data_IF_454560792788
#
_entry.id   IF_454560792788
#
_cell.length_a   1.000
_cell.length_b   1.000
_cell.length_c   1.000
_cell.angle_alpha   90.00
_cell.angle_beta   90.00
_cell.angle_gamma   90.00
#
_symmetry.space_group_name_H-M   'P 1'
#
loop_
_entity.id
_entity.type
_entity.pdbx_description
1 polymer ?
#
# COMPACT_ATOMS: atom_id res chain seq x y z
N UNK A 1 -4.53 25.08 31.14
CA UNK A 1 -3.56 24.33 30.12
C UNK A 1 -2.64 23.96 30.17
N UNK A 2 -2.39 22.43 29.79
CA UNK A 2 -1.26 21.53 29.67
C UNK A 2 0.09 21.80 28.74
N UNK A 3 1.00 22.35 29.05
CA UNK A 3 2.07 22.49 27.64
C UNK A 3 2.26 20.88 27.75
N UNK A 4 2.38 20.37 26.36
CA UNK A 4 3.21 19.22 26.19
C UNK A 4 3.91 19.40 24.87
N UNK A 5 5.03 18.88 24.51
CA UNK A 5 5.91 18.51 23.53
C UNK A 5 5.79 17.49 22.62
N UNK A 6 5.81 17.06 21.03
CA UNK A 6 6.43 15.76 20.50
C UNK A 6 7.82 15.56 20.62
N UNK A 7 8.12 14.69 20.29
CA UNK A 7 9.41 13.72 20.32
C UNK A 7 9.74 13.64 18.81
N UNK A 8 11.04 13.82 19.01
CA UNK A 8 11.69 13.17 17.54
C UNK A 8 11.16 11.81 16.96
N UNK A 9 10.97 11.48 15.61
CA UNK A 9 10.70 10.39 15.25
C UNK A 9 11.15 8.95 15.60
N UNK A 10 10.49 8.34 16.29
CA UNK A 10 11.29 6.77 16.45
C UNK A 10 10.43 5.92 16.47
N UNK A 11 10.69 4.43 16.20
CA UNK A 11 10.01 3.18 16.50
C UNK A 11 10.61 2.31 17.96
N UNK A 12 9.43 1.85 17.82
CA UNK A 12 9.52 1.03 19.09
C UNK A 12 10.08 -0.22 18.77
N UNK A 13 10.22 -1.05 20.16
CA UNK A 13 10.63 -2.98 19.58
C UNK A 13 9.26 -3.72 19.23
N UNK A 14 8.12 -3.38 19.42
CA UNK A 14 6.76 -3.93 19.20
C UNK A 14 6.42 -3.51 17.39
N UNK A 15 7.18 -2.55 16.96
CA UNK A 15 6.88 -2.40 15.83
C UNK A 15 7.53 -3.77 14.92
N UNK A 16 8.73 -3.65 15.33
CA UNK A 16 8.93 -4.90 14.36
C UNK A 16 8.62 -6.79 14.73
N UNK A 17 7.50 -6.62 15.65
CA UNK A 17 6.43 -7.49 15.89
C UNK A 17 5.83 -7.63 14.77
N UNK A 18 5.01 -6.32 14.27
CA UNK A 18 4.10 -6.65 13.27
C UNK A 18 2.55 -6.92 14.10
N UNK A 19 1.19 -7.36 13.28
CA UNK A 19 0.30 -7.41 13.99
C UNK A 19 -0.17 -9.08 14.05
N UNK A 20 -1.54 -9.37 13.88
CA UNK A 20 -2.25 -10.76 13.59
C UNK A 20 -2.28 -10.39 12.07
N UNK A 21 -2.85 -9.80 11.64
CA UNK A 21 -3.18 -9.26 9.88
C UNK A 21 -1.85 -9.34 8.96
N UNK A 22 -0.16 -9.58 9.63
CA UNK A 22 0.89 -9.22 9.26
C UNK A 22 2.03 -9.81 9.99
N UNK A 23 2.19 -10.60 10.57
CA UNK A 23 3.62 -10.64 11.46
C UNK A 23 4.11 -10.26 11.27
N UNK A 24 4.74 -9.75 12.50
CA UNK A 24 6.73 -8.98 12.18
C UNK A 24 7.88 -10.55 11.55
N UNK A 25 8.91 -9.93 11.68
CA UNK A 25 10.06 -10.65 11.82
C UNK A 25 10.39 -11.07 13.00
N UNK A 26 11.64 -12.11 12.62
CA UNK A 26 12.34 -12.52 14.26
C UNK A 26 11.35 -12.62 15.06
N UNK A 27 11.82 -13.04 16.78
CA UNK A 27 11.15 -13.03 18.08
C UNK A 27 10.60 -12.01 18.45
N UNK A 28 10.77 -11.14 18.01
CA UNK A 28 9.29 -9.62 18.73
C UNK A 28 7.95 -9.33 18.87
N UNK A 29 7.85 -9.98 20.10
CA UNK A 29 6.23 -9.17 20.69
C UNK A 29 5.42 -8.22 21.09
N UNK A 30 5.07 -8.07 20.53
CA UNK A 30 3.92 -7.13 21.30
C UNK A 30 4.19 -6.94 22.70
N UNK A 31 3.59 -5.41 22.68
CA UNK A 31 3.65 -5.13 24.29
C UNK A 31 4.72 -5.07 25.22
N UNK A 32 6.00 -4.52 24.13
CA UNK A 32 7.57 -4.96 25.00
C UNK A 32 7.59 -3.65 25.31
N UNK A 33 8.11 -3.25 26.66
CA UNK A 33 8.08 -1.97 27.33
C UNK A 33 9.71 -2.32 27.74
N UNK A 34 10.75 -3.42 27.66
CA UNK A 34 12.16 -3.05 28.06
C UNK A 34 12.56 -3.24 27.15
N UNK A 35 14.08 -3.00 26.52
CA UNK A 35 15.27 -2.97 25.95
C UNK A 35 15.32 -4.11 25.89
N UNK A 36 16.84 -4.74 24.76
CA UNK A 36 17.42 -6.00 24.80
C UNK A 36 18.67 -5.33 24.24
N UNK A 37 20.13 -5.84 24.71
CA UNK A 37 21.01 -5.31 24.14
C UNK A 37 21.78 -5.58 22.85
N UNK A 38 21.25 -7.17 22.84
CA UNK A 38 21.77 -6.76 21.14
C UNK A 38 20.73 -6.18 20.33
N UNK A 39 19.72 -5.65 20.48
CA UNK A 39 18.88 -5.19 19.36
C UNK A 39 19.12 -3.81 19.64
N UNK A 40 19.69 -2.87 20.77
CA UNK A 40 20.10 -2.02 21.25
C UNK A 40 21.88 -1.25 20.13
N UNK A 41 22.60 -2.70 20.19
CA UNK A 41 24.14 -2.38 19.67
C UNK A 41 23.69 -2.52 17.66
N UNK A 42 22.58 -3.34 17.14
CA UNK A 42 22.41 -3.15 16.11
C UNK A 42 21.34 -2.04 15.53
N UNK A 43 20.61 -1.20 16.40
CA UNK A 43 19.94 0.32 16.34
C UNK A 43 21.28 0.73 16.31
N UNK A 44 22.25 1.25 17.28
CA UNK A 44 23.19 1.85 17.39
C UNK A 44 24.20 2.24 16.77
N UNK A 45 24.52 0.90 15.99
CA UNK A 45 25.29 1.46 14.32
C UNK A 45 24.66 2.08 13.31
N UNK A 46 23.14 2.09 13.27
CA UNK A 46 22.61 3.14 12.43
C UNK A 46 22.32 4.42 12.86
N UNK A 47 21.65 4.31 13.99
CA UNK A 47 21.86 5.82 14.93
C UNK A 47 21.67 5.47 16.20
N UNK A 48 22.08 6.32 16.99
CA UNK A 48 21.98 5.75 18.49
C UNK A 48 20.97 7.16 19.23
N UNK A 49 20.24 6.86 19.87
CA UNK A 49 19.38 7.72 20.51
C UNK A 49 19.62 8.38 21.65
N UNK A 50 19.55 9.34 22.11
CA UNK A 50 20.05 10.65 23.10
C UNK A 50 19.19 10.04 24.19
N UNK A 51 19.44 10.17 25.76
CA UNK A 51 19.07 10.01 27.14
C UNK A 51 17.27 10.91 26.76
N UNK A 52 17.69 11.94 26.39
CA UNK A 52 16.46 12.83 25.65
C UNK A 52 15.56 12.18 24.77
N UNK A 53 15.87 11.71 23.72
CA UNK A 53 15.26 10.58 23.02
C UNK A 53 14.18 10.01 23.79
N UNK A 54 14.99 8.81 24.65
CA UNK A 54 14.37 8.15 25.65
C UNK A 54 13.52 8.24 26.54
N UNK A 55 13.99 9.34 27.05
CA UNK A 55 13.31 9.88 27.59
C UNK A 55 11.67 10.45 27.44
N UNK A 56 11.63 11.16 26.41
CA UNK A 56 11.04 11.61 25.53
C UNK A 56 10.01 10.60 25.12
N UNK A 57 10.33 9.58 24.79
CA UNK A 57 9.32 8.34 23.98
C UNK A 57 8.90 7.49 25.17
N UNK A 58 9.33 7.35 25.89
CA UNK A 58 8.81 6.80 27.43
C UNK A 58 7.34 6.47 27.32
N UNK A 59 7.16 5.35 27.70
CA UNK A 59 7.43 3.79 27.66
C UNK A 59 8.04 3.07 26.72
N UNK A 60 8.20 3.35 25.25
CA UNK A 60 8.81 3.20 24.19
C UNK A 60 10.32 2.93 24.66
N UNK A 61 10.78 1.17 24.42
CA UNK A 61 12.32 1.14 24.21
C UNK A 61 12.03 1.68 22.59
N UNK A 62 13.32 2.59 22.15
CA UNK A 62 13.10 2.85 21.23
C UNK A 62 14.00 1.48 20.20
N UNK A 63 13.45 0.88 19.07
CA UNK A 63 14.67 0.10 18.37
C UNK A 63 15.01 1.03 16.71
N UNK A 64 14.17 1.91 16.15
CA UNK A 64 14.83 2.92 15.48
C UNK A 64 14.41 4.43 15.33
N UNK A 65 15.82 5.26 15.75
CA UNK A 65 15.55 6.25 16.11
C UNK A 65 15.99 6.98 15.08
N UNK A 66 14.39 7.12 14.09
CA UNK A 66 14.22 7.27 12.86
C UNK A 66 14.65 9.46 12.74
N UNK A 67 14.36 9.71 13.45
CA UNK A 67 14.49 11.17 13.39
C UNK A 67 16.12 11.34 13.67
N UNK A 68 16.75 10.79 14.21
CA UNK A 68 18.10 10.98 13.68
C UNK A 68 19.07 10.27 12.83
N UNK A 69 18.33 9.24 12.18
CA UNK A 69 18.53 8.70 10.92
C UNK A 69 18.59 9.68 9.91
N UNK A 70 19.76 10.00 9.40
CA UNK A 70 19.47 11.01 7.71
C UNK A 70 20.59 10.52 6.72
N UNK A 71 21.30 9.23 7.12
CA UNK A 71 21.77 8.85 5.68
C UNK A 71 20.51 7.08 4.91
N UNK A 72 21.18 7.55 4.11
CA UNK A 72 21.45 8.37 2.96
C UNK A 72 20.13 9.68 2.47
N UNK A 73 18.83 9.99 3.33
CA UNK A 73 18.06 10.95 3.93
C UNK A 73 17.31 10.67 4.89
N UNK A 74 16.43 11.27 5.55
CA UNK A 74 15.51 11.33 6.82
C UNK A 74 14.68 9.97 6.30
N UNK A 75 14.53 8.87 7.83
CA UNK A 75 13.89 8.50 7.25
C UNK A 75 12.23 8.03 7.78
N UNK A 76 12.07 9.24 8.52
CA UNK A 76 10.86 9.87 8.95
C UNK A 76 10.44 10.44 9.07
N UNK A 77 9.16 11.66 8.14
CA UNK A 77 8.96 12.84 8.21
C UNK A 77 9.02 13.47 9.47
N UNK A 78 9.37 14.77 9.53
CA UNK A 78 9.49 15.74 10.55
C UNK A 78 8.29 17.29 10.13
N UNK A 79 7.72 17.32 8.87
CA UNK A 79 7.13 18.16 8.50
C UNK A 79 5.44 17.17 7.97
N UNK A 80 4.56 17.39 8.68
CA UNK A 80 3.61 16.46 8.49
C UNK A 80 2.13 17.56 7.73
N UNK A 81 1.55 17.05 6.93
CA UNK A 81 0.36 18.12 6.50
C UNK A 81 -1.17 17.66 6.94
N UNK A 82 -1.49 18.83 8.06
CA UNK A 82 -2.77 18.22 7.96
C UNK A 82 -4.10 19.18 7.17
N UNK A 83 -4.98 18.56 6.89
CA UNK A 83 -6.01 19.28 6.66
C UNK A 83 -7.44 19.37 7.11
N UNK A 84 -8.62 20.05 6.99
CA UNK A 84 -9.94 20.04 7.22
C UNK A 84 -10.52 20.67 5.82
N UNK A 85 -11.49 19.82 5.26
CA UNK A 85 -12.31 20.36 4.30
C UNK A 85 -13.85 20.31 4.95
N UNK A 86 -14.35 21.41 4.48
CA UNK A 86 -16.00 21.52 4.75
C UNK A 86 -16.75 21.18 2.95
N UNK A 87 -17.83 20.61 2.91
CA UNK A 87 -18.98 20.25 2.13
C UNK A 87 -20.21 20.52 2.83
N UNK A 88 -20.83 21.94 2.58
CA UNK A 88 -22.20 22.10 3.38
C UNK A 88 -21.60 22.02 4.78
N UNK A 89 -22.77 20.74 5.36
CA UNK A 89 -22.24 20.22 6.75
C UNK A 89 -21.78 19.04 6.98
N UNK A 90 -21.23 18.56 6.14
CA UNK A 90 -19.78 17.85 6.22
C UNK A 90 -18.30 17.93 6.66
N UNK A 91 -17.76 17.67 7.47
CA UNK A 91 -15.84 18.55 8.04
C UNK A 91 -15.34 17.03 7.69
N UNK A 92 -14.35 16.88 6.84
CA UNK A 92 -13.88 15.80 6.45
C UNK A 92 -12.19 16.33 7.10
N UNK A 93 -11.84 15.55 7.99
CA UNK A 93 -10.45 15.59 8.59
C UNK A 93 -9.39 14.50 7.80
N UNK A 94 -8.63 14.87 7.27
CA UNK A 94 -7.40 14.61 6.40
C UNK A 94 -6.69 14.40 7.07
N UNK A 95 -6.37 12.96 7.78
CA UNK A 95 -5.47 12.78 8.91
C UNK A 95 -3.40 11.93 8.51
N UNK A 96 -3.09 12.35 8.33
CA UNK A 96 -1.38 11.80 7.76
C UNK A 96 -0.73 10.60 8.25
N UNK A 97 -1.72 9.52 8.28
CA UNK A 97 -1.38 8.42 9.53
C UNK A 97 -2.89 7.19 9.86
N UNK A 98 -2.59 6.39 10.64
CA UNK A 98 -3.25 5.35 11.22
C UNK A 98 -3.69 5.99 12.61
N UNK A 99 -4.73 6.80 12.78
CA UNK A 99 -5.62 6.80 13.92
C UNK A 99 -6.42 5.37 14.62
N UNK A 100 -5.83 5.26 15.71
CA UNK A 100 -6.33 4.26 15.99
C UNK A 100 -7.92 4.43 16.72
N UNK A 101 -8.60 3.54 17.09
CA UNK A 101 -10.27 3.57 17.32
C UNK A 101 -10.89 4.88 18.22
N UNK A 102 -10.03 5.25 19.20
CA UNK A 102 -9.97 6.06 20.69
C UNK A 102 -9.72 7.05 20.08
N UNK A 103 -8.39 6.96 19.34
CA UNK A 103 -7.83 8.31 18.63
C UNK A 103 -8.62 9.23 17.74
N UNK A 104 -9.51 8.31 16.99
CA UNK A 104 -9.90 8.62 15.99
C UNK A 104 -11.77 9.67 16.62
N UNK A 105 -11.83 8.40 17.40
CA UNK A 105 -13.00 8.92 18.27
C UNK A 105 -12.81 10.41 18.87
N UNK A 106 -11.94 10.89 19.84
CA UNK A 106 -11.53 11.90 20.29
C UNK A 106 -11.04 13.07 19.55
N UNK A 107 -10.62 12.62 18.16
CA UNK A 107 -10.48 14.00 16.85
C UNK A 107 -11.75 14.31 16.71
N UNK A 108 -13.07 13.05 16.52
CA UNK A 108 -14.23 13.50 16.01
C UNK A 108 -15.00 14.88 16.64
N UNK A 109 -14.65 14.14 18.03
CA UNK A 109 -15.08 14.98 19.34
C UNK A 109 -15.01 16.15 19.29
N UNK A 110 -13.44 16.53 19.14
CA UNK A 110 -12.77 17.26 19.35
C UNK A 110 -13.29 18.44 17.78
N UNK A 111 -13.38 18.20 16.47
CA UNK A 111 -13.59 18.77 15.56
C UNK A 111 -15.18 19.14 15.79
N UNK A 112 -15.99 18.29 16.01
CA UNK A 112 -17.43 18.58 16.28
C UNK A 112 -17.87 19.43 17.57
N UNK A 113 -17.08 19.89 18.67
CA UNK A 113 -17.08 20.39 18.98
C UNK A 113 -16.72 22.23 19.07
N UNK A 114 -15.68 22.18 17.96
CA UNK A 114 -15.51 23.17 17.48
C UNK A 114 -16.41 23.85 16.45
N UNK A 115 -17.30 23.27 15.67
CA UNK A 115 -18.19 23.07 14.57
C UNK A 115 -19.16 22.54 14.94
N UNK A 116 -19.79 23.29 16.14
CA UNK A 116 -21.25 22.79 16.21
C UNK A 116 -22.39 22.91 15.29
N UNK A 117 -22.25 23.76 13.98
CA UNK A 117 -22.97 23.60 13.24
C UNK A 117 -22.68 22.58 11.99
N UNK A 118 -21.14 21.80 12.30
CA UNK A 118 -21.34 20.58 11.66
C UNK A 118 -22.58 19.40 12.02
N UNK A 119 -22.83 18.97 10.53
CA UNK A 119 -23.84 17.99 10.75
C UNK A 119 -22.97 16.28 10.92
N UNK A 120 -21.88 16.61 10.72
CA UNK A 120 -20.99 15.12 10.49
C UNK A 120 -19.60 15.06 10.05
N UNK A 121 -18.64 14.81 11.18
CA UNK A 121 -17.30 14.93 10.78
C UNK A 121 -16.79 13.57 10.74
N UNK A 122 -16.04 12.81 9.53
CA UNK A 122 -15.63 11.77 9.27
C UNK A 122 -14.11 12.56 9.03
N UNK A 123 -13.46 11.39 9.57
CA UNK A 123 -11.66 11.11 9.84
C UNK A 123 -11.28 10.23 7.97
N UNK A 124 -10.95 10.94 7.32
CA UNK A 124 -10.11 10.29 6.26
C UNK A 124 -8.74 9.94 6.48
N UNK A 125 -8.30 8.79 6.81
CA UNK A 125 -7.10 8.15 7.13
C UNK A 125 -5.98 8.69 6.32
N UNK A 126 -4.92 8.18 6.24
CA UNK A 126 -3.92 7.83 5.11
C UNK A 126 -3.66 9.25 3.82
N UNK A 127 -4.20 10.52 4.53
CA UNK A 127 -3.80 11.50 4.04
C UNK A 127 -3.19 12.36 3.53
N UNK A 128 -2.46 12.86 2.33
CA UNK A 128 -1.20 13.60 1.82
C UNK A 128 -0.05 12.72 2.39
N UNK A 129 0.06 13.05 3.31
CA UNK A 129 1.64 12.24 4.32
C UNK A 129 1.57 10.98 4.90
N UNK A 130 2.50 10.19 5.01
CA UNK A 130 2.70 9.19 5.87
C UNK A 130 3.16 8.84 6.99
N UNK A 131 2.62 8.92 8.16
CA UNK A 131 3.33 9.36 9.78
C UNK A 131 2.91 7.99 10.56
N UNK A 132 2.88 7.12 10.07
CA UNK A 132 2.69 6.01 10.86
C UNK A 132 1.42 5.77 11.77
N UNK A 133 1.39 5.47 13.05
CA UNK A 133 0.25 4.86 13.77
C UNK A 133 0.26 6.61 14.97
N UNK A 134 -1.13 6.46 15.14
CA UNK A 134 -1.40 7.67 16.32
C UNK A 134 -2.75 6.86 17.20
N UNK A 135 -1.81 6.25 18.40
CA UNK A 135 -2.49 5.72 19.60
C UNK A 135 -2.53 6.98 20.65
N UNK A 136 -3.50 6.49 21.11
CA UNK A 136 -3.73 7.78 22.67
C UNK A 136 -2.99 7.58 23.77
N UNK A 137 -3.04 8.36 24.04
CA UNK A 137 -1.42 8.42 25.52
C UNK A 137 -1.45 7.21 26.11
N UNK A 138 -3.25 6.98 26.56
CA UNK A 138 -3.37 5.51 27.46
C UNK A 138 -3.24 4.27 26.32
N UNK A 139 -3.23 4.08 25.59
CA UNK A 139 -2.81 2.84 24.50
C UNK A 139 -1.44 3.31 24.20
N UNK A 140 -0.94 4.12 24.08
CA UNK A 140 1.20 4.23 24.03
C UNK A 140 1.61 3.25 24.93
N UNK A 141 1.12 3.36 26.09
CA UNK A 141 1.75 3.65 27.59
C UNK A 141 1.60 1.42 27.38
N UNK A 142 0.81 0.65 26.32
CA UNK A 142 0.22 -0.41 26.32
C UNK A 142 1.81 -1.20 25.48
N UNK A 143 2.39 -0.38 24.71
CA UNK A 143 3.25 -0.61 23.75
C UNK A 143 3.48 -1.58 22.66
N UNK A 144 1.82 -1.78 22.19
CA UNK A 144 1.83 -2.61 21.11
C UNK A 144 1.86 -2.46 19.91
N UNK A 145 1.83 -2.70 18.85
CA UNK A 145 2.12 -2.64 17.43
C UNK A 145 2.00 -1.17 16.77
N UNK A 146 1.11 -0.68 17.45
CA UNK A 146 0.55 0.87 16.80
C UNK A 146 1.04 1.82 18.07
N UNK A 147 1.25 1.75 18.98
CA UNK A 147 1.45 2.52 20.11
C UNK A 147 3.39 2.07 19.68
N UNK A 148 3.88 1.05 19.59
CA UNK A 148 5.49 1.43 18.91
C UNK A 148 5.75 2.10 17.96
N UNK A 149 4.62 2.19 16.78
CA UNK A 149 4.62 2.75 15.44
C UNK A 149 4.18 4.38 15.64
N UNK A 150 3.86 4.93 17.35
CA UNK A 150 3.60 6.22 16.85
C UNK A 150 4.54 7.16 17.18
N UNK A 151 4.81 7.22 16.24
CA UNK A 151 6.31 8.24 16.26
C UNK A 151 7.20 9.14 16.89
N UNK A 152 5.82 10.31 17.21
CA UNK A 152 6.62 11.03 17.97
C UNK A 152 6.10 11.46 19.11
N UNK A 153 5.82 10.04 20.12
CA UNK A 153 5.54 9.94 21.61
C UNK A 153 4.52 10.05 21.82
N UNK A 154 4.14 9.79 23.28
CA UNK A 154 3.11 10.15 23.72
C UNK A 154 1.84 10.69 23.77
N UNK A 155 2.32 12.18 23.20
CA UNK A 155 1.70 13.05 22.90
C UNK A 155 1.43 13.21 21.42
N UNK A 156 1.36 12.66 20.70
CA UNK A 156 1.29 12.36 19.59
C UNK A 156 -0.33 12.89 18.74
N UNK A 157 -0.88 12.29 19.80
CA UNK A 157 -2.60 12.80 19.26
C UNK A 157 -3.36 13.88 19.94
N UNK A 158 -2.66 14.33 20.94
CA UNK A 158 -2.65 15.51 21.58
C UNK A 158 -2.16 17.05 20.68
N UNK A 159 -1.04 16.91 20.18
CA UNK A 159 -0.47 17.57 18.94
C UNK A 159 -1.71 18.02 18.04
N UNK A 160 -2.00 16.43 17.57
CA UNK A 160 -2.67 16.33 16.25
C UNK A 160 -4.43 16.60 17.06
N UNK A 161 -4.81 16.91 17.80
CA UNK A 161 -6.06 17.42 17.95
C UNK A 161 -6.03 18.87 18.70
N UNK A 162 -5.05 19.27 19.28
CA UNK A 162 -4.87 20.98 18.92
C UNK A 162 -4.75 21.12 17.65
N UNK A 163 -3.72 20.57 16.63
CA UNK A 163 -3.87 21.47 15.46
C UNK A 163 -4.71 21.03 14.48
N UNK A 164 -6.02 20.55 15.09
CA UNK A 164 -7.42 20.06 14.32
C UNK A 164 -8.54 21.00 14.69
N UNK A 165 -8.09 21.66 16.21
CA UNK A 165 -8.92 22.03 16.72
C UNK A 165 -8.59 23.99 15.63
N UNK A 166 -7.01 23.90 15.43
CA UNK A 166 -6.77 25.15 14.95
C UNK A 166 -7.11 25.72 13.81
N UNK A 167 -7.41 24.33 12.88
CA UNK A 167 -7.63 24.14 11.39
C UNK A 167 -9.04 24.67 11.41
N UNK A 168 -9.56 23.83 12.24
CA UNK A 168 -11.33 24.09 12.05
C UNK A 168 -12.11 25.53 12.27
N UNK A 169 -10.98 25.95 13.85
CA UNK A 169 -11.32 27.39 13.91
C UNK A 169 -11.48 28.29 12.75
N UNK A 170 -9.76 28.03 11.74
CA UNK A 170 -9.71 29.13 11.31
C UNK A 170 -10.98 28.97 10.13
N UNK A 171 -11.00 27.09 9.59
CA UNK A 171 -11.93 26.99 8.33
C UNK A 171 -12.96 27.72 8.50
N UNK A 172 -13.86 27.55 9.67
CA UNK A 172 -15.22 28.55 10.15
C UNK A 172 -15.43 29.96 10.26
N UNK A 173 -13.95 30.62 10.44
CA UNK A 173 -13.44 31.97 10.79
C UNK A 173 -13.51 32.66 9.25
N UNK A 174 -13.38 31.53 8.47
CA UNK A 174 -12.62 31.74 6.83
C UNK A 174 -11.45 32.83 7.26
N UNK A 175 -10.85 32.79 7.57
CA UNK A 175 -9.28 32.81 7.97
C UNK A 175 -8.33 32.14 7.80
N UNK A 176 -7.12 32.71 7.21
CA UNK A 176 -5.77 32.50 6.72
C UNK A 176 -5.18 32.23 7.96
N UNK A 177 -4.20 30.73 7.89
CA UNK A 177 -3.55 30.41 8.42
C UNK A 177 -1.84 30.29 8.04
N UNK A 178 -0.72 30.47 8.68
CA UNK A 178 0.69 30.47 7.72
C UNK A 178 1.14 29.02 7.43
N UNK A 179 1.47 28.93 6.22
CA UNK A 179 1.73 27.87 5.59
C UNK A 179 2.37 27.13 6.30
N UNK A 180 3.59 26.76 7.13
CA UNK A 180 3.92 25.86 7.81
C UNK A 180 5.56 26.20 6.83
N UNK A 181 6.14 24.39 7.12
CA UNK A 181 7.27 24.47 6.90
C UNK A 181 7.25 23.46 5.57
N UNK A 182 7.91 23.82 4.58
CA UNK A 182 7.84 23.15 3.36
C UNK A 182 8.93 21.42 3.40
N UNK A 183 7.72 20.99 2.98
CA UNK A 183 8.31 19.45 3.18
C UNK A 183 9.75 19.30 2.08
N UNK A 184 11.09 18.72 2.28
CA UNK A 184 12.07 18.39 1.12
C UNK A 184 11.39 17.42 0.07
N UNK A 185 12.10 17.84 -0.98
CA UNK A 185 12.41 17.16 -2.58
C UNK A 185 13.08 16.32 -2.71
N UNK A 186 12.81 15.50 -2.52
CA UNK A 186 14.40 13.69 -2.78
C UNK A 186 14.15 13.36 -3.94
N UNK A 187 13.68 14.05 -5.08
CA UNK A 187 12.90 12.82 -6.42
C UNK A 187 14.10 12.54 -6.98
N UNK A 188 15.09 13.32 -6.83
CA UNK A 188 17.02 13.64 -7.50
C UNK A 188 17.31 12.40 -6.71
N UNK A 189 17.37 12.24 -5.59
CA UNK A 189 18.33 11.69 -4.92
C UNK A 189 17.50 10.23 -4.45
N UNK A 190 17.12 9.56 -4.83
CA UNK A 190 16.13 8.66 -4.73
C UNK A 190 17.15 7.22 -5.15
N UNK A 191 17.42 6.25 -4.15
CA UNK A 191 18.43 4.93 -4.64
C UNK A 191 17.19 3.83 -4.48
N UNK A 192 17.69 3.22 -5.98
CA UNK A 192 16.71 1.60 -5.73
C UNK A 192 17.78 0.81 -6.54
N UNK A 193 17.21 -0.40 -5.23
CA UNK A 193 19.05 -1.65 -4.83
C UNK A 193 17.78 -2.93 -6.32
N UNK A 194 16.69 -2.44 -6.07
CA UNK A 194 15.53 -3.29 -6.82
C UNK A 194 16.25 -3.76 -8.07
N UNK A 195 16.74 -4.75 -8.51
CA UNK A 195 17.41 -4.70 -10.01
C UNK A 195 16.16 -4.60 -11.31
N UNK A 196 16.67 -4.10 -12.24
CA UNK A 196 15.54 -3.74 -13.32
C UNK A 196 15.42 -4.88 -13.74
N UNK A 197 14.30 -5.12 -15.10
CA UNK A 197 14.17 -6.26 -15.76
C UNK A 197 15.65 -6.35 -17.06
N UNK A 198 16.77 -7.41 -16.85
CA UNK A 198 17.57 -7.22 -17.66
C UNK A 198 17.16 -7.53 -19.18
N UNK A 199 16.50 -9.32 -19.24
CA UNK A 199 16.24 -9.55 -20.22
C UNK A 199 14.69 -10.27 -19.84
N UNK A 200 14.30 -10.44 -21.43
CA UNK A 200 13.25 -11.88 -21.05
C UNK A 200 13.41 -13.00 -22.54
N UNK A 201 13.25 -14.08 -22.44
CA UNK A 201 13.26 -15.28 -23.42
C UNK A 201 11.94 -15.80 -23.33
N UNK A 202 11.77 -16.76 -24.48
CA UNK A 202 10.54 -17.46 -24.82
C UNK A 202 11.80 -18.76 -24.66
N UNK A 203 10.50 -20.04 -24.36
CA UNK A 203 11.19 -20.86 -23.84
C UNK A 203 11.70 -21.77 -25.81
N UNK A 204 12.38 -22.30 -25.47
CA UNK A 204 12.73 -23.06 -27.21
C UNK A 204 11.29 -23.54 -27.88
N UNK A 205 11.12 -22.72 -28.96
CA UNK A 205 9.99 -23.30 -29.44
C UNK A 205 8.70 -22.76 -29.37
N UNK A 206 8.71 -21.60 -28.84
CA UNK A 206 7.42 -21.14 -28.04
C UNK A 206 7.90 -19.49 -28.63
N UNK A 207 6.82 -18.62 -28.64
CA UNK A 207 7.18 -17.55 -29.09
C UNK A 207 6.25 -16.71 -27.92
N UNK A 208 6.29 -15.27 -27.22
CA UNK A 208 5.66 -14.60 -26.35
C UNK A 208 4.11 -14.48 -26.75
N UNK A 209 3.38 -14.77 -25.61
CA UNK A 209 1.75 -14.62 -26.12
C UNK A 209 1.21 -16.51 -26.04
N UNK A 210 2.09 -17.17 -26.11
CA UNK A 210 2.02 -18.65 -26.63
C UNK A 210 1.04 -19.99 -24.85
N UNK A 211 -0.09 -19.94 -25.66
CA UNK A 211 -0.94 -20.84 -24.56
C UNK A 211 -0.01 -21.82 -24.64
N UNK A 212 0.36 -22.08 -23.24
CA UNK A 212 1.36 -22.99 -22.71
C UNK A 212 0.11 -24.28 -22.40
N UNK A 213 -0.86 -23.95 -21.54
CA UNK A 213 -1.92 -24.73 -20.87
C UNK A 213 -3.27 -24.30 -21.07
N UNK A 214 -3.82 -24.57 -22.25
CA UNK A 214 -5.32 -24.76 -22.83
C UNK A 214 -6.55 -24.86 -21.90
N UNK A 215 -7.55 -24.16 -21.55
CA UNK A 215 -8.72 -24.63 -20.85
C UNK A 215 -9.51 -25.96 -21.19
N UNK A 216 -10.06 -26.06 -20.65
CA UNK A 216 -11.10 -27.39 -20.72
C UNK A 216 -12.36 -26.92 -21.98
N UNK A 217 -12.53 -27.49 -22.68
CA UNK A 217 -13.84 -27.18 -23.56
C UNK A 217 -15.04 -26.88 -23.50
N UNK A 218 -15.37 -27.36 -21.63
CA UNK A 218 -16.55 -27.07 -21.26
C UNK A 218 -16.28 -26.83 -19.60
N UNK A 219 -17.33 -25.93 -19.67
CA UNK A 219 -17.41 -25.32 -17.63
C UNK A 219 -18.52 -25.07 -17.86
N UNK A 220 -19.26 -24.89 -15.93
CA UNK A 220 -20.34 -24.45 -15.75
C UNK A 220 -20.08 -23.38 -14.37
N UNK A 221 -21.05 -23.43 -13.93
CA UNK A 221 -20.75 -21.66 -12.89
C UNK A 221 -20.17 -22.52 -11.44
N UNK A 222 -19.24 -21.39 -11.19
CA UNK A 222 -18.84 -21.98 -9.82
C UNK A 222 -17.12 -22.61 -10.34
N UNK A 223 -17.06 -23.08 -11.69
CA UNK A 223 -15.58 -23.41 -12.49
C UNK A 223 -14.83 -22.33 -12.40
N UNK A 224 -13.64 -23.13 -12.21
CA UNK A 224 -12.24 -21.87 -12.20
C UNK A 224 -11.66 -22.50 -13.83
N UNK A 225 -12.00 -21.80 -14.53
CA UNK A 225 -10.98 -21.09 -16.20
C UNK A 225 -9.83 -21.22 -15.93
N UNK A 226 -8.79 -22.02 -15.82
CA UNK A 226 -7.28 -21.87 -16.01
C UNK A 226 -6.09 -21.70 -17.40
N UNK A 227 -5.14 -20.76 -17.93
CA UNK A 227 -4.94 -20.85 -18.57
C UNK A 227 -3.26 -20.84 -17.82
N UNK A 228 -2.34 -20.63 -19.21
CA UNK A 228 -0.84 -20.51 -19.07
C UNK A 228 -0.78 -19.77 -20.47
N UNK A 229 0.40 -19.15 -20.16
CA UNK A 229 0.99 -18.09 -21.39
C UNK A 229 2.67 -17.85 -21.29
N UNK A 230 3.22 -17.86 -22.30
CA UNK A 230 4.63 -17.50 -22.14
C UNK A 230 4.31 -16.19 -22.18
N UNK A 231 4.98 -15.49 -21.24
CA UNK A 231 5.25 -13.82 -20.76
C UNK A 231 6.53 -13.61 -20.51
N UNK A 232 6.48 -12.07 -21.00
CA UNK A 232 7.58 -11.16 -20.37
C UNK A 232 6.94 -11.00 -18.76
N UNK A 233 8.21 -10.18 -18.39
CA UNK A 233 7.73 -9.81 -17.19
C UNK A 233 6.86 -8.29 -17.07
N UNK A 234 5.82 -8.50 -15.94
CA UNK A 234 4.82 -7.24 -16.01
C UNK A 234 5.73 -5.52 -15.84
N UNK A 235 7.12 -5.59 -15.30
CA UNK A 235 8.06 -4.50 -15.12
C UNK A 235 7.98 -3.92 -16.26
N UNK A 236 8.21 -4.30 -17.46
CA UNK A 236 8.35 -3.92 -18.41
C UNK A 236 7.40 -2.73 -18.88
N UNK A 237 6.34 -3.37 -18.85
CA UNK A 237 4.84 -1.78 -18.92
C UNK A 237 4.25 -2.60 -17.53
N UNK A 238 3.55 -1.42 -17.14
CA UNK A 238 2.50 -1.46 -16.15
C UNK A 238 1.18 -1.34 -16.56
N UNK A 239 0.95 -1.03 -17.94
CA UNK A 239 -0.13 -0.78 -18.84
C UNK A 239 -1.25 0.07 -18.12
N UNK A 240 -0.81 0.90 -17.44
CA UNK A 240 -1.76 1.94 -17.18
C UNK A 240 -3.24 2.17 -17.78
N UNK A 241 -4.13 1.71 -17.75
CA UNK A 241 -5.47 2.33 -18.15
C UNK A 241 -5.52 1.05 -19.47
N UNK A 242 -5.07 -0.44 -19.14
CA UNK A 242 -4.93 -1.13 -19.65
C UNK A 242 -5.03 -2.80 -18.84
N UNK A 243 -4.89 -3.75 -19.49
CA UNK A 243 -5.18 -4.95 -18.97
C UNK A 243 -4.19 -6.20 -19.43
N UNK A 244 -3.36 -7.03 -18.91
CA UNK A 244 -2.50 -8.05 -18.45
C UNK A 244 -3.82 -9.22 -19.26
N UNK A 245 -4.62 -9.30 -18.76
CA UNK A 245 -5.84 -10.29 -19.32
C UNK A 245 -7.14 -9.73 -19.41
N UNK A 246 -7.58 -10.31 -20.32
CA UNK A 246 -9.26 -10.23 -20.39
C UNK A 246 -9.81 -11.99 -20.59
N UNK A 247 -11.53 -12.24 -20.22
CA UNK A 247 -12.00 -12.83 -20.63
C UNK A 247 -13.18 -12.54 -21.69
N UNK A 248 -12.90 -12.75 -22.84
CA UNK A 248 -13.90 -12.58 -24.02
C UNK A 248 -15.02 -13.41 -24.03
N UNK A 249 -16.11 -12.63 -24.31
CA UNK A 249 -17.28 -13.81 -25.21
C UNK A 249 -17.66 -13.40 -26.30
N UNK A 250 -17.59 -14.65 -27.51
CA UNK A 250 -17.62 -14.60 -28.80
C UNK A 250 -19.00 -13.60 -28.80
N UNK A 251 -19.48 -13.16 -29.60
CA UNK A 251 -20.94 -12.12 -30.07
C UNK A 251 -21.47 -12.74 -31.62
N UNK A 252 -20.13 -13.12 -32.42
CA UNK A 252 -20.71 -13.26 -33.70
C UNK A 252 -19.41 -14.24 -34.33
N UNK A 253 -20.18 -15.57 -34.48
CA UNK A 253 -18.89 -16.65 -35.42
C UNK A 253 -18.30 -16.03 -36.44
N UNK A 254 -19.17 -15.38 -37.11
CA UNK A 254 -18.89 -15.02 -38.53
C UNK A 254 -18.37 -13.76 -38.67
N UNK A 255 -18.32 -13.00 -37.57
CA UNK A 255 -17.16 -11.66 -37.99
C UNK A 255 -15.58 -11.55 -37.11
N UNK A 256 -15.83 -13.34 -36.54
CA UNK A 256 -14.92 -13.92 -34.97
C UNK A 256 -15.12 -12.24 -34.18
N UNK A 257 -16.03 -11.38 -33.95
CA UNK A 257 -16.32 -10.47 -33.04
C UNK A 257 -16.62 -10.86 -31.68
N UNK A 258 -15.39 -10.07 -30.97
CA UNK A 258 -15.45 -11.06 -29.49
C UNK A 258 -15.82 -9.67 -28.29
N UNK A 259 -16.22 -9.87 -27.68
CA UNK A 259 -16.36 -8.80 -26.57
C UNK A 259 -15.80 -9.20 -25.21
N UNK A 260 -15.25 -8.06 -24.61
CA UNK A 260 -14.46 -8.26 -23.42
C UNK A 260 -15.40 -8.31 -22.20
N UNK A 261 -15.78 -9.33 -21.40
CA UNK A 261 -16.61 -9.41 -20.25
C UNK A 261 -15.78 -8.89 -18.59
N UNK A 262 -14.64 -9.89 -18.69
CA UNK A 262 -14.22 -9.46 -17.74
C UNK A 262 -12.31 -8.93 -17.77
N UNK A 263 -11.89 -8.57 -17.14
CA UNK A 263 -10.43 -7.96 -16.81
C UNK A 263 -9.88 -8.26 -15.86
N UNK A 264 -8.58 -7.89 -15.89
CA UNK A 264 -7.69 -8.22 -14.58
C UNK A 264 -7.55 -7.24 -13.65
N UNK A 265 -9.14 -6.05 -13.57
CA UNK A 265 -9.62 -5.63 -12.44
C UNK A 265 -10.77 -6.09 -11.94
N UNK A 266 -11.67 -6.99 -12.58
CA UNK A 266 -12.48 -8.15 -11.84
C UNK A 266 -12.14 -9.15 -10.91
N UNK A 267 -13.03 -9.42 -10.08
CA UNK A 267 -12.61 -10.11 -8.34
C UNK A 267 -13.00 -11.29 -9.25
N UNK A 268 -13.29 -12.09 -10.00
CA UNK A 268 -13.67 -13.05 -10.42
C UNK A 268 -12.13 -13.63 -11.41
N UNK A 269 -11.28 -12.81 -11.69
CA UNK A 269 -10.12 -13.07 -12.65
C UNK A 269 -9.07 -13.42 -11.69
N UNK A 270 -7.72 -13.74 -12.27
CA UNK A 270 -6.62 -13.60 -11.11
C UNK A 270 -5.44 -13.46 -12.61
N UNK A 271 -4.02 -12.85 -12.48
CA UNK A 271 -3.17 -12.45 -13.26
C UNK A 271 -1.89 -12.90 -12.22
N UNK A 272 -1.53 -14.28 -12.35
CA UNK A 272 -0.33 -14.73 -11.18
C UNK A 272 1.26 -14.50 -12.58
N UNK A 273 1.98 -13.83 -12.15
CA UNK A 273 3.27 -14.21 -12.94
C UNK A 273 4.18 -14.79 -12.19
N UNK A 274 5.06 -16.12 -13.16
CA UNK A 274 5.80 -16.62 -12.25
C UNK A 274 6.79 -16.44 -13.15
N UNK A 275 8.26 -16.41 -12.57
CA UNK A 275 9.89 -16.71 -12.93
C UNK A 275 10.01 -18.39 -13.09
N UNK A 276 10.01 -18.84 -14.21
CA UNK A 276 11.22 -20.00 -14.67
C UNK A 276 12.12 -20.67 -14.51
N UNK A 277 12.96 -19.59 -15.23
CA UNK A 277 14.12 -19.31 -15.09
C UNK A 277 15.27 -18.04 -15.32
N UNK A 278 15.44 -17.65 -13.96
CA UNK A 278 16.61 -16.25 -13.78
C UNK A 278 17.56 -16.49 -14.85
N UNK A 279 18.07 -17.62 -15.23
CA UNK A 279 19.38 -17.43 -16.21
C UNK A 279 18.88 -17.25 -17.51
N UNK A 280 17.93 -17.95 -18.09
CA UNK A 280 17.22 -18.00 -19.06
C UNK A 280 16.78 -16.95 -19.64
N UNK A 281 15.38 -16.43 -18.23
CA UNK A 281 14.80 -15.12 -18.98
C UNK A 281 13.53 -15.40 -19.26
N UNK A 282 13.24 -16.88 -18.72
CA UNK A 282 12.07 -17.55 -19.28
C UNK A 282 10.80 -16.76 -17.66
N UNK A 283 9.89 -17.13 -18.24
CA UNK A 283 8.60 -16.43 -17.50
C UNK A 283 7.45 -17.12 -18.03
N UNK A 284 6.28 -17.45 -17.62
CA UNK A 284 4.88 -17.32 -17.92
C UNK A 284 3.65 -16.67 -16.56
N UNK A 285 2.58 -16.66 -17.35
CA UNK A 285 1.49 -15.80 -16.54
C UNK A 285 0.44 -17.16 -16.40
N UNK A 286 0.15 -17.67 -15.50
CA UNK A 286 -1.12 -17.91 -14.84
C UNK A 286 -2.28 -17.18 -15.14
N UNK A 287 -3.31 -17.14 -15.74
CA UNK A 287 -4.81 -16.48 -15.54
C UNK A 287 -5.72 -17.52 -15.44
N UNK A 288 -6.48 -17.08 -14.54
CA UNK A 288 -7.77 -17.87 -13.54
C UNK A 288 -8.65 -17.31 -14.23
N UNK A 289 -9.80 -17.50 -14.16
CA UNK A 289 -11.33 -16.96 -14.58
C UNK A 289 -12.30 -18.09 -13.40
N UNK A 290 -12.52 -17.35 -12.51
CA UNK A 290 -13.70 -18.23 -11.37
C UNK A 290 -15.22 -17.79 -12.21
N UNK A 291 -15.92 -18.53 -12.53
CA UNK A 291 -16.86 -18.25 -13.47
C UNK A 291 -18.57 -18.02 -12.52
N UNK A 292 -18.89 -16.61 -12.48
CA UNK A 292 -19.51 -16.06 -11.72
C UNK A 292 -20.91 -16.75 -11.84
N UNK A 293 -21.90 -16.99 -10.63
CA UNK A 293 -23.12 -17.56 -11.13
C UNK A 293 -24.31 -16.32 -11.92
N UNK A 294 -24.84 -17.11 -12.93
CA UNK A 294 -25.40 -16.31 -13.92
C UNK A 294 -24.44 -15.72 -15.23
N UNK A 295 -23.59 -16.28 -15.53
CA UNK A 295 -22.62 -15.87 -16.48
C UNK A 295 -23.68 -16.28 -17.79
N UNK A 296 -23.83 -15.62 -18.74
CA UNK A 296 -24.30 -15.78 -20.00
C UNK A 296 -24.00 -17.21 -20.60
N UNK A 297 -24.52 -18.23 -20.94
CA UNK A 297 -24.25 -19.56 -21.56
C UNK A 297 -23.72 -18.99 -23.23
N UNK A 298 -22.63 -19.40 -23.67
CA UNK A 298 -22.27 -19.39 -25.02
C UNK A 298 -20.73 -19.89 -24.97
N UNK A 299 -19.59 -19.14 -25.80
CA UNK A 299 -18.07 -19.76 -26.51
C UNK A 299 -17.29 -18.12 -25.91
N UNK A 300 -16.60 -18.41 -24.56
CA UNK A 300 -15.52 -17.81 -24.04
C UNK A 300 -13.96 -17.80 -24.77
N UNK A 301 -13.07 -16.88 -24.30
CA UNK A 301 -11.44 -17.14 -24.57
C UNK A 301 -11.13 -16.15 -23.50
N UNK A 302 -9.60 -16.81 -22.99
CA UNK A 302 -8.74 -15.57 -22.27
C UNK A 302 -7.67 -15.05 -23.33
N UNK A 303 -7.81 -14.23 -23.09
CA UNK A 303 -6.87 -13.22 -24.32
C UNK A 303 -5.53 -12.61 -23.34
N UNK A 304 -4.49 -13.30 -23.03
CA UNK A 304 -3.15 -12.77 -22.24
C UNK A 304 -2.62 -11.34 -23.25
N UNK A 305 -2.05 -10.45 -22.38
CA UNK A 305 -1.04 -9.33 -23.29
C UNK A 305 0.14 -8.74 -22.28
N UNK A 306 0.89 -8.61 -22.90
CA UNK A 306 2.41 -7.99 -22.10
C UNK A 306 3.32 -7.13 -22.87
N UNK A 307 3.99 -7.06 -22.07
CA UNK A 307 5.71 -6.39 -22.79
C UNK A 307 6.93 -7.48 -22.44
N UNK A 308 7.58 -7.92 -23.03
CA UNK A 308 9.02 -8.45 -22.84
C UNK A 308 9.78 -7.40 -23.26
N UNK A 309 11.18 -7.48 -22.73
CA UNK A 309 12.69 -6.95 -23.35
C UNK A 309 13.57 -7.38 -23.46
N UNK A 310 13.74 -7.36 -24.43
CA UNK A 310 14.52 -8.33 -25.57
C UNK A 310 15.93 -8.08 -25.11
N UNK A 311 16.91 -9.47 -25.31
CA UNK A 311 18.25 -8.87 -25.50
C UNK A 311 19.61 -8.01 -25.68
N UNK A 312 18.79 -7.49 -26.70
CA UNK A 312 19.65 -6.48 -27.33
C UNK A 312 18.74 -5.02 -26.93
N UNK A 313 18.02 -5.06 -26.21
CA UNK A 313 17.21 -4.02 -25.93
C UNK A 313 16.30 -3.79 -26.71
N UNK A 314 15.10 -2.66 -26.22
CA UNK A 314 13.94 -2.46 -26.56
C UNK A 314 13.00 -3.26 -25.83
N UNK A 315 11.61 -2.62 -25.28
CA UNK A 315 10.55 -3.32 -25.08
C UNK A 315 9.78 -3.76 -25.68
N UNK A 316 9.16 -4.54 -26.22
CA UNK A 316 7.74 -4.99 -27.46
C UNK A 316 6.46 -5.54 -26.83
N UNK A 317 5.41 -5.07 -27.34
CA UNK A 317 4.39 -5.40 -26.91
C UNK A 317 3.58 -6.81 -27.52
N UNK A 318 3.38 -7.51 -26.81
CA UNK A 318 2.70 -9.03 -27.33
C UNK A 318 1.28 -9.39 -26.99
N UNK A 319 0.78 -10.63 -28.04
CA UNK A 319 -0.44 -10.80 -27.09
C UNK A 319 -1.09 -12.51 -27.56
N UNK A 320 -1.75 -12.86 -26.76
CA UNK A 320 -2.07 -14.22 -27.33
C UNK A 320 -3.35 -14.93 -26.89
N UNK A 321 -4.16 -15.94 -27.36
CA UNK A 321 -5.33 -16.44 -27.10
C UNK A 321 -5.17 -17.78 -26.71
N UNK A 322 -6.38 -18.41 -25.55
CA UNK A 322 -6.64 -19.56 -25.34
C UNK A 322 -7.38 -20.00 -26.74
N UNK A 323 -7.16 -21.19 -27.16
CA UNK A 323 -8.49 -22.09 -27.65
C UNK A 323 -9.74 -21.50 -26.61
N UNK A 324 -11.35 -21.19 -27.73
CA UNK A 324 -12.59 -21.28 -27.00
C UNK A 324 -12.90 -22.33 -26.68
N UNK A 325 -13.87 -22.07 -25.30
CA UNK A 325 -14.56 -22.85 -24.55
C UNK A 325 -15.86 -22.27 -24.06
N UNK A 326 -16.49 -23.68 -24.17
CA UNK A 326 -18.19 -23.47 -23.51
C UNK A 326 -18.19 -23.05 -22.09
N UNK A 327 -19.82 -22.41 -21.79
CA UNK A 327 -20.07 -21.89 -20.48
C UNK A 327 -21.63 -22.03 -20.48
N UNK A 328 -21.50 -23.29 -19.74
CA UNK A 328 -22.95 -24.23 -19.44
C UNK A 328 -23.68 -23.85 -18.37
#
# INVERSE_FOLDING_TARGET
>A
STTVYGCLPAMGYSFAAGTTDGPGAFDFKQGTTTSNPLWNAVRDFIAEPTKEDIKCQAPKPILLATGRAKFPYEWQPKIVSCSVARIGGLLLAAVPGEFTTMSGRRLRNVIAKTAPEARKVVIAGLSNIYSDYIATPEEYQAQRYEAASTIYGPHTLDIYLNKYVELTEALIASKSIPQGPEPPDLSSQLISLVPPVLWDSAPWGHEFGDCLKQPFKQYSYGDVVMAQFVSGHPRNSIRHGRWYATVERLESEEDDAWTTVFTDADWETKYTWIRDSKVMGTSRAEIEWEIPVGTPKGTYRIHHFGNYKYVLGGIYPYHGFTDSFEVS
#
